data_IF_198095494999
#
_entry.id   IF_198095494999
#
_cell.length_a   1.000
_cell.length_b   1.000
_cell.length_c   1.000
_cell.angle_alpha   90.00
_cell.angle_beta   90.00
_cell.angle_gamma   90.00
#
_symmetry.space_group_name_H-M   'P 1'
#
loop_
_entity.id
_entity.type
_entity.pdbx_description
1 polymer ?
#
# COMPACT_ATOMS: atom_id res chain seq x y z
N UNK A 1 -0.25 -13.78 -2.51
CA UNK A 1 -1.00 -13.10 -1.65
C UNK A 1 -0.03 -11.86 -1.88
N UNK A 2 -0.92 -10.65 -1.65
CA UNK A 2 -0.41 -9.15 -2.32
C UNK A 2 -0.74 -8.37 -0.70
N UNK A 3 0.43 -7.66 -0.17
CA UNK A 3 0.17 -7.03 1.06
C UNK A 3 0.67 -5.35 0.72
N UNK A 4 -0.30 -4.24 0.12
CA UNK A 4 -0.26 -2.97 -0.05
C UNK A 4 0.21 -2.60 1.27
N UNK A 5 1.35 -1.62 1.31
CA UNK A 5 1.52 -0.80 2.65
C UNK A 5 0.99 0.52 2.66
N UNK A 6 0.14 1.16 3.23
CA UNK A 6 -0.63 2.11 2.97
C UNK A 6 -1.06 3.12 4.30
N UNK A 7 -0.25 4.63 4.45
CA UNK A 7 -0.24 5.39 5.32
C UNK A 7 -1.69 5.91 5.58
N UNK A 8 -2.83 4.86 5.72
CA UNK A 8 -3.56 5.20 6.07
C UNK A 8 -4.69 7.25 5.72
N UNK A 9 -4.06 7.71 5.05
CA UNK A 9 -4.21 8.98 4.57
C UNK A 9 -5.98 8.49 3.99
N UNK A 10 -7.33 9.32 4.40
CA UNK A 10 -8.30 9.40 4.03
C UNK A 10 -8.52 8.86 2.34
N UNK A 11 -8.19 9.15 0.93
CA UNK A 11 -8.01 8.73 0.32
C UNK A 11 -7.78 7.15 0.04
N UNK A 12 -6.59 7.04 0.70
CA UNK A 12 -6.29 5.44 0.81
C UNK A 12 -7.15 4.60 1.52
N UNK A 13 -7.72 5.03 2.54
CA UNK A 13 -8.68 4.08 3.21
C UNK A 13 -10.02 4.24 2.66
N UNK A 14 -10.38 5.22 1.74
CA UNK A 14 -11.30 5.41 0.69
C UNK A 14 -11.28 4.04 -0.24
N UNK A 15 -10.20 4.24 -0.91
CA UNK A 15 -9.94 3.30 -2.28
C UNK A 15 -10.13 1.74 -1.62
N UNK A 16 -9.38 1.42 -0.63
CA UNK A 16 -9.38 0.15 0.38
C UNK A 16 -10.85 -0.12 1.01
N UNK A 17 -11.97 0.95 0.90
CA UNK A 17 -13.22 0.55 1.63
C UNK A 17 -14.27 0.32 0.18
N UNK A 18 -13.97 0.79 -0.93
CA UNK A 18 -14.65 0.60 -1.97
C UNK A 18 -13.97 -0.80 -2.41
N UNK A 19 -13.19 -1.09 -2.64
CA UNK A 19 -11.95 -2.25 -3.10
C UNK A 19 -12.48 -3.57 -2.27
N UNK A 20 -13.12 -3.34 -0.88
CA UNK A 20 -13.69 -4.42 -0.10
C UNK A 20 -14.63 -5.01 -0.17
N UNK A 21 -15.75 -3.37 -0.52
CA UNK A 21 -17.65 -3.25 -0.86
C UNK A 21 -17.43 -4.13 -2.26
N UNK A 22 -16.62 -3.60 -3.18
CA UNK A 22 -16.50 -4.57 -4.70
C UNK A 22 -15.94 -6.01 -4.15
N UNK A 23 -16.03 -6.64 -3.05
CA UNK A 23 -14.64 -7.68 -2.99
C UNK A 23 -13.86 -7.94 -3.50
N UNK A 24 -13.44 -7.25 -3.94
CA UNK A 24 -12.15 -7.13 -4.67
C UNK A 24 -10.68 -7.56 -4.10
N UNK A 25 -10.59 -7.18 -2.35
CA UNK A 25 -9.74 -8.21 -1.94
C UNK A 25 -9.59 -8.96 -1.63
N UNK A 26 -10.56 -9.49 -1.14
CA UNK A 26 -11.18 -10.64 -0.18
C UNK A 26 -10.19 -11.84 -0.89
N UNK A 27 -9.51 -12.66 -0.11
CA UNK A 27 -9.06 -14.03 -0.18
C UNK A 27 -7.53 -13.75 -0.78
N UNK A 28 -6.78 -12.43 -1.71
CA UNK A 28 -5.90 -12.18 -2.29
C UNK A 28 -5.14 -10.92 -1.94
N UNK A 29 -5.53 -10.19 -1.60
CA UNK A 29 -4.87 -8.57 -0.86
C UNK A 29 -5.32 -8.37 0.70
N UNK A 30 -4.09 -8.30 1.58
CA UNK A 30 -3.90 -7.89 3.00
C UNK A 30 -3.05 -6.87 3.18
N UNK A 31 -4.19 -5.52 3.15
CA UNK A 31 -3.63 -4.39 3.49
C UNK A 31 -2.69 -4.16 4.87
N UNK A 32 -1.50 -3.63 4.44
CA UNK A 32 -0.84 -3.13 5.64
C UNK A 32 -1.19 -1.73 6.00
N UNK A 33 -1.80 -1.14 7.04
CA UNK A 33 -2.24 0.35 7.45
C UNK A 33 -1.51 1.11 8.15
N UNK A 34 -0.74 2.18 8.15
CA UNK A 34 0.01 2.71 8.86
C UNK A 34 -0.67 4.15 9.48
N UNK A 35 -0.95 4.60 10.51
CA UNK A 35 -2.21 5.16 10.45
C UNK A 35 -1.50 6.40 11.25
N UNK A 36 -1.22 7.86 10.29
CA UNK A 36 -0.66 8.98 9.93
C UNK A 36 -1.10 10.26 11.18
N UNK A 37 -2.46 10.00 11.43
CA UNK A 37 -3.31 11.00 12.27
C UNK A 37 -3.86 10.18 13.60
N UNK A 38 -3.65 11.14 14.73
CA UNK A 38 -4.49 10.60 15.83
C UNK A 38 -5.58 10.25 15.93
N UNK A 39 -6.80 10.88 15.08
CA UNK A 39 -8.07 11.00 15.16
C UNK A 39 -8.07 9.33 14.51
N UNK A 40 -8.78 8.72 15.41
CA UNK A 40 -9.45 7.24 14.41
C UNK A 40 -10.53 7.42 13.22
N UNK A 41 -11.14 8.37 13.36
CA UNK A 41 -12.79 8.65 12.19
C UNK A 41 -12.58 7.96 10.87
N UNK A 42 -11.18 8.27 10.30
CA UNK A 42 -11.10 7.23 9.09
C UNK A 42 -11.26 6.04 9.09
N UNK A 43 -10.15 5.71 10.36
CA UNK A 43 -9.98 3.97 10.42
C UNK A 43 -11.34 3.27 11.43
N UNK A 44 -12.25 4.18 11.29
CA UNK A 44 -13.17 3.44 12.31
C UNK A 44 -14.14 3.09 10.86
N UNK A 45 -14.44 3.79 10.03
CA UNK A 45 -14.84 3.90 8.98
C UNK A 45 -14.30 2.41 8.03
N UNK A 46 -12.93 2.40 8.35
CA UNK A 46 -12.36 1.51 7.35
C UNK A 46 -12.59 -0.04 8.25
N UNK A 47 -12.25 0.20 9.67
CA UNK A 47 -12.79 -1.04 10.38
C UNK A 47 -14.21 -1.43 10.41
N UNK A 48 -15.53 -0.80 10.34
CA UNK A 48 -16.75 -1.43 9.79
C UNK A 48 -17.10 -2.27 8.66
N UNK A 49 -16.63 -1.49 7.72
CA UNK A 49 -16.68 -2.07 6.20
C UNK A 49 -15.61 -3.05 5.98
N UNK A 50 -15.00 -2.98 6.44
CA UNK A 50 -13.44 -4.51 6.43
C UNK A 50 -14.59 -5.49 7.31
N UNK A 51 -15.12 -5.28 8.22
CA UNK A 51 -15.77 -6.32 9.21
C UNK A 51 -17.17 -6.84 8.56
N UNK A 52 -17.55 -5.83 7.73
CA UNK A 52 -18.98 -6.03 7.04
C UNK A 52 -18.79 -7.06 5.86
N UNK A 53 -17.36 -7.09 5.26
CA UNK A 53 -17.07 -7.49 4.15
C UNK A 53 -15.88 -8.62 4.22
N UNK A 54 -15.86 -9.40 6.06
CA UNK A 54 -14.78 -10.19 6.37
C UNK A 54 -13.29 -10.30 5.92
N UNK A 55 -13.05 -8.71 5.38
CA UNK A 55 -11.98 -8.07 4.54
C UNK A 55 -10.72 -7.85 6.33
N UNK A 56 -9.84 -8.56 6.15
CA UNK A 56 -8.67 -8.27 7.50
C UNK A 56 -7.50 -7.22 6.55
N UNK A 57 -7.15 -7.02 7.62
CA UNK A 57 -5.79 -5.95 7.43
C UNK A 57 -4.66 -5.78 8.34
N UNK A 58 -3.90 -5.43 8.08
CA UNK A 58 -2.92 -5.51 9.59
C UNK A 58 -2.48 -3.49 9.71
N UNK A 59 -3.20 -3.24 11.14
CA UNK A 59 -2.48 -1.97 11.53
C UNK A 59 -1.55 -2.15 12.12
N UNK A 60 -0.46 -1.13 11.85
CA UNK A 60 0.58 -0.65 12.72
C UNK A 60 0.52 -0.13 14.04
N UNK A 61 0.89 -0.37 14.68
CA UNK A 61 0.53 0.26 16.21
C UNK A 61 1.82 1.07 16.89
N UNK A 62 2.77 0.97 16.06
CA UNK A 62 4.20 1.88 16.34
C UNK A 62 4.61 2.63 15.41
N UNK A 63 3.41 3.53 14.55
CA UNK A 63 4.15 3.82 13.07
C UNK A 63 5.34 4.81 13.34
N UNK A 64 6.53 4.56 12.14
CA UNK A 64 7.62 5.65 11.80
C UNK A 64 7.78 6.74 11.57
N UNK A 65 5.87 7.51 11.31
CA UNK A 65 5.46 8.61 10.75
C UNK A 65 4.13 9.16 11.24
N UNK A 66 3.83 10.78 11.45
CA UNK A 66 2.59 11.14 11.57
C UNK A 66 2.84 11.25 12.99
N UNK A 67 1.31 11.91 13.68
CA UNK A 67 0.80 12.29 14.83
C UNK A 67 1.47 11.35 16.07
N UNK A 68 1.61 10.24 15.70
CA UNK A 68 2.07 9.32 16.79
C UNK A 68 3.27 8.26 16.39
N UNK A 69 4.20 8.97 15.68
CA UNK A 69 5.32 8.05 15.28
C UNK A 69 5.92 8.27 16.77
N UNK A 70 6.60 6.41 16.76
CA UNK A 70 7.02 6.33 18.17
C UNK A 70 6.55 4.77 18.64
N UNK A 71 6.93 4.49 19.85
CA UNK A 71 6.56 2.83 20.64
C UNK A 71 5.39 3.81 21.38
N UNK A 72 3.79 3.71 21.40
CA UNK A 72 2.83 4.26 21.91
C UNK A 72 1.91 3.38 22.04
N UNK A 73 1.17 3.38 22.78
CA UNK A 73 -0.13 2.83 22.68
C UNK A 73 -1.29 2.75 22.74
N UNK A 74 -1.35 4.13 22.07
CA UNK A 74 -3.19 5.08 21.72
C UNK A 74 -3.21 3.42 20.65
N UNK A 75 -2.34 3.02 19.68
CA UNK A 75 -3.12 2.45 18.66
C UNK A 75 -3.21 1.14 18.99
N UNK A 76 -2.54 0.61 19.76
CA UNK A 76 -2.69 -1.14 20.53
C UNK A 76 -4.31 -0.77 21.62
N UNK A 77 -4.22 0.39 22.02
CA UNK A 77 -6.01 0.71 23.19
C UNK A 77 -6.84 0.65 22.37
N UNK A 78 -6.68 1.40 20.86
CA UNK A 78 -7.88 1.40 19.56
C UNK A 78 -7.91 -0.30 19.39
N UNK A 79 -6.94 -0.84 18.84
CA UNK A 79 -7.20 -2.18 18.54
C UNK A 79 -8.07 -2.52 19.71
N UNK A 80 -7.44 -2.68 20.53
CA UNK A 80 -8.23 -3.56 21.94
C UNK A 80 -9.67 -2.74 21.81
N UNK A 81 -10.17 -2.20 21.77
CA UNK A 81 -11.31 -1.42 22.02
C UNK A 81 -12.67 -1.93 20.55
N UNK A 82 -11.87 -2.83 20.13
CA UNK A 82 -12.54 -3.31 18.73
C UNK A 82 -13.24 -4.38 19.06
N UNK A 83 -14.53 -4.78 18.41
CA UNK A 83 -15.39 -6.01 18.81
C UNK A 83 -14.63 -7.29 18.44
N UNK A 84 -13.55 -7.23 17.34
CA UNK A 84 -13.69 -8.35 16.52
C UNK A 84 -11.67 -7.78 15.73
N UNK A 85 -10.90 -9.12 15.38
CA UNK A 85 -9.85 -9.71 15.41
C UNK A 85 -10.22 -8.92 13.34
N UNK A 86 -10.62 -8.12 12.90
CA UNK A 86 -10.56 -7.85 11.46
C UNK A 86 -9.05 -6.92 11.47
N UNK A 87 -8.72 -6.39 12.03
CA UNK A 87 -6.84 -5.66 12.03
C UNK A 87 -6.49 -6.54 13.54
N UNK A 88 -5.52 -7.05 12.50
CA UNK A 88 -4.36 -7.73 12.98
C UNK A 88 -3.23 -6.25 13.78
N UNK A 89 -2.35 -7.03 14.67
CA UNK A 89 -1.82 -5.61 14.64
C UNK A 89 -0.10 -5.71 14.11
N UNK A 90 0.25 -4.87 13.49
CA UNK A 90 1.67 -5.12 12.83
C UNK A 90 2.95 -3.86 14.10
N UNK A 91 3.88 -4.30 13.72
CA UNK A 91 5.16 -3.90 14.46
C UNK A 91 6.25 -3.35 13.91
N UNK A 92 6.42 -1.69 13.73
CA UNK A 92 8.02 -1.63 13.33
C UNK A 92 8.94 -2.58 14.09
N UNK A 93 10.15 -2.98 13.26
CA UNK A 93 10.93 -3.21 14.32
C UNK A 93 12.14 -2.30 14.10
N UNK A 94 12.82 -1.73 15.46
CA UNK A 94 13.55 -0.91 15.57
C UNK A 94 14.79 -1.27 16.47
N UNK A 95 14.55 -2.15 17.00
CA UNK A 95 15.44 -2.63 18.24
C UNK A 95 14.45 -2.30 19.60
N UNK A 96 13.34 -2.50 19.24
CA UNK A 96 12.29 -1.87 20.57
C UNK A 96 11.69 -3.34 20.62
N UNK A 97 12.67 -4.18 21.16
CA UNK A 97 11.91 -6.01 20.99
C UNK A 97 10.82 -5.72 22.62
N UNK A 98 11.68 -4.68 23.49
CA UNK A 98 11.06 -4.98 25.05
C UNK A 98 9.73 -4.46 24.72
N UNK A 99 9.58 -3.03 23.63
CA UNK A 99 8.43 -2.68 23.76
C UNK A 99 7.02 -3.65 23.26
N UNK A 100 7.63 -4.04 22.06
CA UNK A 100 6.48 -5.34 21.44
C UNK A 100 6.05 -6.13 22.08
N UNK A 101 7.28 -7.43 23.21
CA UNK A 101 7.33 -7.94 23.93
C UNK A 101 6.16 -7.87 25.02
N UNK A 102 6.32 -6.69 25.72
CA UNK A 102 5.14 -5.92 26.80
C UNK A 102 3.63 -5.71 26.10
N UNK A 103 3.86 -4.98 24.80
CA UNK A 103 2.78 -4.92 24.17
C UNK A 103 1.89 -6.05 24.06
N UNK A 104 2.83 -7.09 23.45
CA UNK A 104 1.97 -8.58 23.08
C UNK A 104 1.26 -9.05 24.00
N UNK A 105 2.10 -9.09 25.28
CA UNK A 105 1.98 -9.82 26.56
C UNK A 105 0.39 -9.01 27.06
N UNK A 106 0.70 -7.75 27.60
CA UNK A 106 -0.23 -7.00 27.83
C UNK A 106 -1.51 -6.92 27.20
N UNK A 107 -1.62 -6.93 25.88
CA UNK A 107 -2.94 -7.15 25.28
C UNK A 107 -3.26 -8.55 24.45
N UNK A 108 -2.53 -9.57 25.12
CA UNK A 108 -3.11 -10.91 24.54
C UNK A 108 -2.96 -10.83 23.01
N UNK A 109 -2.18 -10.14 22.14
CA UNK A 109 -2.10 -10.30 20.68
C UNK A 109 -1.17 -11.44 20.69
N UNK A 110 -1.87 -12.22 19.32
CA UNK A 110 -1.63 -12.74 18.42
C UNK A 110 -2.06 -12.47 16.98
N UNK A 111 -1.12 -13.41 16.10
CA UNK A 111 -1.36 -13.36 14.63
C UNK A 111 -0.68 -11.91 14.25
N UNK A 112 0.84 -11.31 15.02
CA UNK A 112 1.06 -10.27 14.45
C UNK A 112 1.93 -10.34 13.62
N UNK A 113 2.34 -9.29 12.96
CA UNK A 113 3.38 -8.76 11.43
C UNK A 113 4.45 -8.35 12.16
N UNK A 114 6.01 -8.45 11.78
CA UNK A 114 6.62 -7.82 11.57
C UNK A 114 7.46 -6.93 11.02
N UNK A 115 7.48 -5.71 11.05
CA UNK A 115 8.11 -5.07 9.94
C UNK A 115 8.98 -4.52 9.73
N UNK A 116 10.08 -4.95 8.89
CA UNK A 116 11.61 -5.43 9.18
C UNK A 116 12.43 -4.54 8.06
N UNK A 117 13.55 -4.11 8.43
CA UNK A 117 14.59 -2.95 7.46
C UNK A 117 15.41 -4.39 7.08
N UNK A 118 15.90 -4.20 5.96
CA UNK A 118 17.21 -5.40 5.62
C UNK A 118 18.55 -5.33 6.06
N UNK A 119 18.60 -4.24 7.12
CA UNK A 119 20.43 -3.90 7.61
C UNK A 119 20.30 -4.60 8.98
N UNK A 120 19.07 -5.90 9.26
CA UNK A 120 19.00 -6.51 10.72
C UNK A 120 19.77 -7.54 10.49
N UNK A 121 20.82 -7.45 11.82
CA UNK A 121 21.55 -8.85 11.70
C UNK A 121 21.01 -10.09 12.22
N UNK A 122 20.96 -11.05 12.19
CA UNK A 122 20.75 -12.63 11.94
C UNK A 122 21.67 -12.69 13.58
N UNK A 123 21.92 -11.95 13.91
CA UNK A 123 23.04 -12.26 15.40
C UNK A 123 22.81 -11.85 16.66
N UNK A 124 21.54 -10.84 15.81
CA UNK A 124 20.23 -9.82 16.98
C UNK A 124 19.56 -10.78 17.45
N UNK A 125 19.96 -11.36 18.84
CA UNK A 125 19.06 -12.24 20.26
C UNK A 125 18.04 -11.88 20.27
N UNK A 126 17.52 -10.86 20.32
CA UNK A 126 15.94 -9.92 20.63
C UNK A 126 15.54 -9.98 19.65
N UNK A 127 16.23 -9.45 17.89
CA UNK A 127 14.93 -10.26 16.96
C UNK A 127 14.79 -11.42 16.71
N UNK A 128 16.11 -12.22 16.98
CA UNK A 128 15.29 -13.76 16.72
C UNK A 128 14.30 -14.20 17.61
N UNK A 129 14.97 -13.62 19.26
CA UNK A 129 13.65 -14.16 19.67
C UNK A 129 12.13 -14.00 19.46
N UNK A 130 11.98 -12.86 19.36
CA UNK A 130 10.87 -12.15 18.52
C UNK A 130 10.33 -12.67 17.43
N UNK A 131 10.92 -12.98 16.17
CA UNK A 131 10.32 -13.35 15.25
C UNK A 131 9.88 -15.31 15.08
N UNK A 132 10.84 -15.81 16.32
CA UNK A 132 10.64 -17.43 16.80
C UNK A 132 9.40 -17.46 17.63
N UNK A 133 8.94 -16.15 17.96
CA UNK A 133 7.72 -16.46 19.02
C UNK A 133 6.11 -17.01 18.56
N UNK A 134 5.44 -17.50 19.43
CA UNK A 134 4.21 -17.67 18.82
C UNK A 134 3.29 -16.37 18.30
N UNK A 135 3.26 -15.40 19.06
CA UNK A 135 2.70 -14.25 18.50
C UNK A 135 2.87 -13.50 17.00
N UNK A 136 4.14 -14.00 16.96
CA UNK A 136 4.39 -13.21 15.19
C UNK A 136 4.21 -14.31 14.44
N UNK A 137 3.45 -14.03 13.90
CA UNK A 137 3.11 -14.96 12.73
C UNK A 137 3.50 -14.73 10.98
N UNK A 138 3.43 -13.27 10.76
CA UNK A 138 4.03 -12.24 9.57
C UNK A 138 5.05 -11.64 9.76
N UNK A 139 6.19 -11.50 8.90
CA UNK A 139 7.15 -11.30 8.77
C UNK A 139 7.36 -10.24 7.33
N UNK A 140 7.32 -9.06 7.39
CA UNK A 140 7.64 -7.93 5.77
C UNK A 140 9.02 -7.75 6.11
N UNK A 141 9.87 -7.63 5.38
CA UNK A 141 11.22 -7.12 4.86
C UNK A 141 11.46 -6.54 3.47
N UNK A 142 12.01 -4.91 3.95
CA UNK A 142 12.12 -4.15 2.59
C UNK A 142 13.68 -4.78 2.64
N UNK A 143 13.76 -4.82 1.13
CA UNK A 143 14.33 -5.24 0.09
C UNK A 143 15.47 -6.61 0.47
N UNK A 144 14.99 -7.42 0.88
CA UNK A 144 15.49 -8.91 1.26
C UNK A 144 16.58 -9.11 0.66
N UNK A 145 16.63 -8.86 -0.89
CA UNK A 145 17.72 -9.59 -1.53
C UNK A 145 19.18 -8.87 -1.18
N UNK A 146 18.68 -7.95 -0.45
CA UNK A 146 20.22 -7.14 -0.17
C UNK A 146 21.09 -7.75 1.45
N UNK A 147 20.49 -8.85 1.78
CA UNK A 147 20.67 -9.53 3.44
C UNK A 147 20.26 -10.86 3.11
N UNK A 148 20.91 -11.49 2.54
CA UNK A 148 20.98 -13.29 2.31
C UNK A 148 20.74 -13.91 3.20
N UNK A 149 21.76 -13.00 4.29
CA UNK A 149 21.69 -14.22 5.37
C UNK A 149 20.72 -14.15 6.62
N UNK A 150 20.03 -12.65 6.33
CA UNK A 150 18.52 -12.79 7.25
C UNK A 150 17.41 -13.16 6.13
N UNK A 151 17.75 -13.08 4.89
CA UNK A 151 16.18 -13.99 4.37
C UNK A 151 16.58 -15.33 4.22
N UNK A 152 17.74 -15.95 4.12
CA UNK A 152 18.06 -17.77 4.49
C UNK A 152 17.60 -17.40 6.17
N UNK A 153 17.50 -17.34 6.98
CA UNK A 153 17.45 -17.51 8.65
C UNK A 153 15.63 -17.19 8.16
N UNK A 154 15.14 -16.23 7.62
CA UNK A 154 13.61 -15.77 7.94
C UNK A 154 12.56 -17.11 6.86
N UNK A 155 13.52 -17.58 5.63
CA UNK A 155 12.85 -18.72 5.11
C UNK A 155 12.82 -19.71 5.78
N UNK A 156 13.62 -20.44 6.64
CA UNK A 156 13.59 -21.71 7.42
C UNK A 156 12.83 -21.34 8.54
N UNK A 157 12.02 -20.30 8.67
CA UNK A 157 11.06 -19.83 9.68
C UNK A 157 9.60 -20.36 9.06
N UNK A 158 8.76 -21.07 9.84
CA UNK A 158 7.00 -21.34 9.32
C UNK A 158 6.28 -20.51 9.85
N UNK A 159 6.78 -18.83 8.90
CA UNK A 159 6.17 -17.91 9.34
C UNK A 159 5.69 -17.44 7.91
N UNK A 160 4.94 -16.52 7.89
CA UNK A 160 4.47 -15.99 6.58
C UNK A 160 5.70 -14.65 6.38
N UNK A 161 6.51 -15.18 5.50
CA UNK A 161 7.59 -13.95 4.82
C UNK A 161 7.47 -13.36 3.97
N UNK A 162 7.37 -11.92 3.84
CA UNK A 162 6.74 -11.11 3.00
C UNK A 162 8.11 -10.33 2.76
N UNK A 163 8.27 -9.97 1.10
CA UNK A 163 9.01 -9.04 0.29
C UNK A 163 8.31 -7.89 0.74
N UNK A 164 9.01 -6.74 1.01
CA UNK A 164 8.71 -5.23 0.50
C UNK A 164 9.44 -4.09 -0.18
N UNK A 165 9.09 -4.00 -1.46
CA UNK A 165 9.93 -3.38 -2.36
C UNK A 165 9.44 -2.12 -2.59
N UNK A 166 10.07 -0.78 -2.44
CA UNK A 166 10.05 0.53 -3.07
C UNK A 166 9.93 0.76 -4.40
N UNK A 167 9.21 0.02 -5.02
CA UNK A 167 9.10 0.01 -7.02
C UNK A 167 8.24 1.52 -7.49
N UNK A 168 7.90 2.38 -6.76
CA UNK A 168 7.41 3.62 -7.39
C UNK A 168 8.74 4.68 -7.44
N UNK A 169 8.85 4.55 -8.79
CA UNK A 169 9.80 5.88 -9.23
C UNK A 169 9.23 7.24 -8.86
N UNK A 170 9.45 7.50 -7.80
CA UNK A 170 9.25 9.22 -7.74
C UNK A 170 10.00 10.10 -8.39
N UNK A 171 9.47 11.19 -8.73
CA UNK A 171 9.90 11.90 -9.61
C UNK A 171 10.04 13.57 -8.69
N UNK A 172 11.36 14.61 -8.95
CA UNK A 172 11.13 15.87 -7.80
C UNK A 172 9.96 16.57 -8.10
N UNK A 173 9.77 16.70 -9.52
CA UNK A 173 8.10 17.23 -10.03
C UNK A 173 7.46 16.72 -11.04
N UNK A 174 5.84 16.24 -10.71
CA UNK A 174 5.23 16.18 -11.36
C UNK A 174 5.36 16.14 -12.85
N UNK A 175 6.08 17.57 -13.29
CA UNK A 175 5.88 17.56 -14.86
C UNK A 175 7.39 16.68 -15.27
N UNK A 176 8.45 16.35 -14.72
CA UNK A 176 8.78 15.52 -14.98
C UNK A 176 8.69 14.08 -15.60
N UNK A 177 7.65 13.82 -15.11
CA UNK A 177 6.83 12.34 -15.72
C UNK A 177 6.68 12.85 -17.13
N UNK A 178 6.51 14.01 -17.72
CA UNK A 178 6.13 14.25 -19.77
C UNK A 178 7.54 13.41 -20.16
N UNK A 179 8.56 13.39 -19.95
CA UNK A 179 9.91 12.69 -20.22
C UNK A 179 9.94 10.99 -19.89
N UNK A 180 8.86 10.72 -19.10
CA UNK A 180 8.53 9.27 -18.89
C UNK A 180 7.55 8.81 -19.03
N UNK A 181 7.00 8.56 -20.22
CA UNK A 181 5.47 7.87 -20.50
C UNK A 181 5.14 6.33 -19.84
N UNK A 182 6.00 5.43 -20.32
CA UNK A 182 5.47 4.20 -19.00
C UNK A 182 6.88 3.30 -19.27
N UNK A 183 6.87 2.36 -18.66
CA UNK A 183 7.97 1.61 -17.74
C UNK A 183 7.35 0.68 -17.13
N UNK A 184 8.23 -0.78 -16.81
CA UNK A 184 8.05 -1.88 -16.14
C UNK A 184 7.76 -1.32 -14.69
N UNK A 185 6.61 -1.64 -14.03
CA UNK A 185 6.64 -1.23 -12.47
C UNK A 185 7.01 -3.08 -11.43
N UNK A 186 6.80 -4.07 -11.88
CA UNK A 186 6.92 -5.23 -10.98
C UNK A 186 6.85 -5.98 -11.79
N UNK A 187 7.24 -6.91 -11.51
CA UNK A 187 7.59 -8.52 -11.73
C UNK A 187 7.23 -9.41 -10.38
N UNK A 188 7.38 -8.99 -9.20
CA UNK A 188 7.24 -9.95 -8.16
C UNK A 188 6.04 -10.96 -8.00
N UNK A 189 4.93 -10.55 -8.83
CA UNK A 189 3.83 -11.08 -8.39
C UNK A 189 3.93 -12.51 -8.69
N UNK A 190 4.68 -12.87 -10.14
CA UNK A 190 5.27 -13.79 -10.93
C UNK A 190 5.97 -14.41 -10.00
N UNK A 191 7.57 -14.06 -9.65
CA UNK A 191 8.05 -14.90 -8.82
C UNK A 191 8.12 -15.29 -6.96
N UNK A 192 7.56 -14.49 -6.32
CA UNK A 192 7.43 -14.58 -5.17
C UNK A 192 7.14 -15.86 -4.44
N UNK A 193 6.64 -16.74 -4.90
CA UNK A 193 6.78 -17.91 -4.49
C UNK A 193 8.23 -18.66 -5.13
N UNK A 194 8.47 -18.55 -6.00
CA UNK A 194 10.17 -19.58 -6.53
C UNK A 194 10.78 -18.73 -5.53
N UNK A 195 11.24 -18.02 -4.99
CA UNK A 195 12.37 -17.21 -4.07
C UNK A 195 11.93 -17.66 -2.57
N UNK A 196 10.91 -18.06 -2.27
CA UNK A 196 10.50 -18.95 -0.97
C UNK A 196 10.02 -17.99 -0.11
N UNK A 197 9.44 -16.81 -1.16
CA UNK A 197 8.34 -15.96 -0.02
C UNK A 197 6.65 -16.32 0.00
N UNK A 198 6.04 -16.08 0.95
CA UNK A 198 4.36 -16.59 0.86
C UNK A 198 3.81 -15.32 0.40
N UNK A 199 4.28 -13.85 0.09
CA UNK A 199 3.53 -13.21 -0.49
C UNK A 199 4.77 -11.46 -0.29
N UNK A 200 4.14 -11.05 -1.26
CA UNK A 200 4.98 -9.69 -1.39
C UNK A 200 4.08 -8.09 -1.33
N UNK A 201 4.64 -7.24 -1.37
CA UNK A 201 4.32 -5.70 -0.86
C UNK A 201 4.95 -4.96 -1.25
N UNK A 202 4.43 -3.68 -1.63
CA UNK A 202 5.03 -2.43 -2.30
C UNK A 202 4.34 -1.40 -1.56
N UNK A 203 4.46 0.06 -1.96
CA UNK A 203 3.91 1.13 -1.84
C UNK A 203 2.68 1.59 -2.92
N UNK A 204 2.48 0.46 -3.49
CA UNK A 204 1.15 0.83 -4.62
C UNK A 204 2.18 2.07 -5.54
N UNK A 205 1.16 2.33 -6.57
CA UNK A 205 1.49 3.40 -7.13
C UNK A 205 2.35 4.66 -6.67
N UNK A 206 2.48 4.99 -5.00
CA UNK A 206 3.18 5.89 -4.25
C UNK A 206 4.19 5.98 -3.80
N UNK A 207 4.72 6.96 -3.69
CA UNK A 207 6.27 6.86 -2.84
C UNK A 207 5.90 6.50 -1.19
N UNK A 208 7.35 5.72 -1.00
CA UNK A 208 7.21 4.96 0.59
C UNK A 208 7.27 6.07 1.03
N UNK A 209 7.82 7.30 0.82
CA UNK A 209 8.24 8.67 1.98
C UNK A 209 6.88 8.92 2.27
N UNK A 210 7.06 9.70 3.59
CA UNK A 210 5.56 10.24 4.19
C UNK A 210 6.29 11.74 4.01
N UNK A 211 5.52 12.33 3.62
CA UNK A 211 5.45 14.45 3.66
C UNK A 211 3.91 14.76 3.94
N UNK A 212 4.07 15.65 5.21
CA UNK A 212 3.28 15.77 5.66
C UNK A 212 2.54 17.23 5.08
N UNK A 213 1.27 16.93 4.58
CA UNK A 213 0.19 18.24 3.84
C UNK A 213 0.91 17.39 2.15
N UNK A 214 0.72 18.32 1.24
CA UNK A 214 0.87 18.42 0.07
C UNK A 214 0.42 20.31 -0.72
N UNK A 215 1.76 19.86 -1.36
CA UNK A 215 1.76 21.45 -2.05
C UNK A 215 0.49 21.23 -3.46
N UNK A 216 -0.26 22.37 -3.99
CA UNK A 216 -0.84 22.28 -5.38
C UNK A 216 0.12 22.39 -6.49
N UNK A 217 0.05 20.83 -7.91
CA UNK A 217 1.73 20.64 -8.18
C UNK A 217 0.80 21.44 -9.15
N UNK A 218 2.22 21.57 -10.09
CA UNK A 218 2.25 22.59 -11.32
C UNK A 218 1.87 21.66 -12.43
N UNK A 219 2.03 20.35 -12.08
CA UNK A 219 1.33 19.41 -13.17
C UNK A 219 0.09 18.23 -12.87
N UNK A 220 -0.68 17.80 -13.10
CA UNK A 220 -1.91 17.06 -12.66
C UNK A 220 -1.33 15.84 -13.31
N UNK A 221 -1.13 14.62 -12.87
CA UNK A 221 -0.40 13.31 -13.29
C UNK A 221 -1.45 12.55 -12.95
N UNK A 222 -1.53 11.73 -13.37
CA UNK A 222 -2.95 10.10 -13.40
C UNK A 222 -1.78 9.00 -13.73
N UNK A 223 -1.34 8.23 -12.89
CA UNK A 223 -0.59 6.66 -12.64
C UNK A 223 -1.91 5.61 -13.02
N UNK A 224 -1.21 4.98 -14.12
CA UNK A 224 -2.45 3.79 -14.46
C UNK A 224 -1.44 3.00 -14.47
N UNK A 225 -1.55 1.25 -13.95
CA UNK A 225 -1.25 0.63 -14.18
C UNK A 225 -1.92 -0.41 -14.78
N UNK A 226 -1.06 -1.49 -15.65
CA UNK A 226 -2.52 -2.62 -16.13
C UNK A 226 -0.97 -3.87 -16.68
N UNK A 227 -1.58 -4.98 -16.97
CA UNK A 227 -0.59 -5.93 -17.29
C UNK A 227 0.07 -5.81 -19.10
N UNK A 228 1.03 -6.16 -19.03
CA UNK A 228 1.49 -6.51 -20.59
C UNK A 228 2.57 -7.13 -20.38
N UNK A 229 3.17 -7.50 -21.78
CA UNK A 229 4.03 -8.51 -22.45
C UNK A 229 3.85 -9.89 -21.66
N UNK A 230 4.56 -10.80 -20.83
CA UNK A 230 4.50 -11.81 -20.05
C UNK A 230 3.80 -11.84 -18.67
N UNK A 231 2.28 -10.89 -18.81
CA UNK A 231 2.00 -10.29 -17.14
C UNK A 231 2.70 -9.66 -16.53
N UNK A 232 3.92 -8.81 -16.74
CA UNK A 232 4.57 -8.18 -15.95
C UNK A 232 3.19 -6.57 -15.92
N UNK A 233 3.55 -5.92 -14.30
CA UNK A 233 2.71 -4.98 -14.34
C UNK A 233 3.80 -4.09 -14.47
N UNK A 234 2.87 -2.82 -15.53
CA UNK A 234 3.37 -1.65 -16.14
C UNK A 234 2.79 -0.46 -15.75
N UNK A 235 3.57 0.51 -15.76
CA UNK A 235 2.88 1.76 -14.99
C UNK A 235 2.99 2.88 -16.22
N UNK A 236 2.18 3.72 -16.56
CA UNK A 236 2.08 4.73 -17.37
C UNK A 236 1.50 6.18 -16.73
N UNK A 237 2.17 7.30 -17.02
CA UNK A 237 2.16 8.25 -16.39
C UNK A 237 1.44 9.23 -17.50
N UNK A 238 -0.16 9.79 -17.22
CA UNK A 238 -0.53 10.07 -18.03
C UNK A 238 -0.64 11.73 -17.23
N UNK A 239 0.34 12.32 -18.11
CA UNK A 239 0.76 14.03 -17.50
C UNK A 239 0.35 15.26 -17.88
N UNK A 240 -0.06 16.23 -17.36
CA UNK A 240 -0.99 17.17 -18.28
C UNK A 240 0.07 17.78 -18.72
N UNK A 241 -0.30 18.72 -19.95
CA UNK A 241 0.51 19.67 -21.01
C UNK A 241 1.15 21.11 -20.33
N UNK A 242 -0.08 21.58 -20.25
CA UNK A 242 -0.05 23.10 -19.47
C UNK A 242 0.62 23.36 -18.09
N UNK A 243 1.92 23.31 -17.61
CA UNK A 243 2.81 23.00 -16.87
C UNK A 243 3.52 23.78 -15.85
N UNK A 244 3.05 25.29 -16.35
CA UNK A 244 3.72 26.50 -16.59
C UNK A 244 3.58 27.28 -15.14
N UNK A 245 2.69 27.18 -14.33
CA UNK A 245 2.03 27.66 -12.93
C UNK A 245 1.11 26.52 -12.78
N UNK A 246 0.59 26.64 -11.01
CA UNK A 246 -0.33 26.04 -10.14
C UNK A 246 -1.41 26.17 -10.39
N UNK A 247 -2.03 27.59 -11.08
CA UNK A 247 -3.18 28.07 -11.49
C UNK A 247 -3.72 26.53 -12.81
N UNK A 248 -5.54 26.53 -12.50
CA UNK A 248 -6.37 26.14 -13.18
C UNK A 248 -5.88 24.10 -12.90
N UNK A 249 -5.68 24.18 -12.17
CA UNK A 249 -6.03 22.49 -11.32
C UNK A 249 -6.59 21.63 -12.29
N UNK A 250 -8.42 21.87 -12.71
CA UNK A 250 -9.55 21.28 -13.39
C UNK A 250 -8.78 21.85 -14.89
N UNK A 251 -8.22 22.09 -15.57
CA UNK A 251 -7.76 22.72 -16.78
C UNK A 251 -6.75 21.03 -17.15
N UNK A 252 -5.50 21.26 -16.49
CA UNK A 252 -4.51 20.02 -16.31
C UNK A 252 -5.07 18.76 -15.87
N UNK A 253 -6.13 18.61 -15.09
CA UNK A 253 -6.98 17.40 -14.70
C UNK A 253 -7.38 16.80 -16.25
N UNK A 254 -8.56 18.13 -17.00
CA UNK A 254 -9.03 17.67 -17.94
C UNK A 254 -7.92 16.91 -18.92
N UNK A 255 -6.88 17.16 -19.22
CA UNK A 255 -6.01 17.09 -20.64
C UNK A 255 -5.24 15.83 -19.82
N UNK A 256 -4.41 15.57 -18.82
CA UNK A 256 -4.43 14.04 -18.25
C UNK A 256 -5.29 13.14 -18.13
N UNK A 257 -6.40 13.47 -17.83
CA UNK A 257 -7.83 12.43 -17.78
C UNK A 257 -7.75 12.18 -19.62
N UNK A 258 -7.97 13.21 -20.20
CA UNK A 258 -8.23 12.84 -21.92
C UNK A 258 -7.11 11.80 -22.53
N UNK A 259 -5.71 11.78 -22.32
CA UNK A 259 -4.62 11.07 -22.17
C UNK A 259 -4.69 9.89 -21.81
N UNK A 260 -5.45 9.64 -20.47
CA UNK A 260 -5.59 8.16 -19.48
C UNK A 260 -7.00 7.61 -20.28
N UNK A 261 -8.31 8.21 -20.50
CA UNK A 261 -9.19 7.44 -20.86
C UNK A 261 -9.34 7.00 -22.51
N UNK A 262 -8.66 8.04 -23.44
CA UNK A 262 -8.45 7.84 -24.87
C UNK A 262 -7.20 6.29 -24.71
N UNK A 263 -6.12 5.91 -23.90
CA UNK A 263 -5.58 4.96 -24.07
C UNK A 263 -6.35 4.11 -23.06
N UNK A 264 -7.02 3.74 -22.35
CA UNK A 264 -7.86 2.85 -21.84
C UNK A 264 -8.76 2.11 -22.88
N UNK A 265 -9.50 3.28 -23.31
CA UNK A 265 -10.58 2.96 -24.34
C UNK A 265 -9.63 2.52 -25.81
N UNK A 266 -8.51 2.82 -26.22
CA UNK A 266 -7.59 2.14 -27.11
C UNK A 266 -7.09 0.60 -27.03
N UNK A 267 -7.03 0.22 -25.61
CA UNK A 267 -6.37 -0.89 -25.19
C UNK A 267 -6.98 -1.72 -24.63
N UNK A 268 -8.76 -1.65 -24.57
CA UNK A 268 -9.77 -2.15 -23.88
C UNK A 268 -9.25 -2.34 -22.65
N UNK A 269 -9.04 -1.44 -21.63
CA UNK A 269 -8.56 -1.43 -20.26
C UNK A 269 -9.83 -0.94 -19.59
N UNK A 270 -10.05 -2.16 -18.21
CA UNK A 270 -11.24 -2.07 -17.86
C UNK A 270 -11.16 -2.49 -16.10
N UNK A 271 -11.55 -1.44 -15.27
CA UNK A 271 -12.17 -1.94 -14.12
C UNK A 271 -12.63 -0.68 -13.22
N UNK A 272 -13.36 -1.06 -12.55
CA UNK A 272 -14.58 0.15 -11.46
C UNK A 272 -13.70 1.66 -11.08
N UNK A 273 -12.29 1.61 -11.47
CA UNK A 273 -11.36 2.55 -11.15
C UNK A 273 -11.28 3.43 -12.73
N UNK A 274 -11.11 2.85 -13.60
CA UNK A 274 -11.16 3.45 -14.93
C UNK A 274 -12.46 3.40 -15.43
N UNK A 275 -13.49 3.15 -15.18
CA UNK A 275 -14.98 3.38 -15.18
C UNK A 275 -15.57 5.04 -14.30
N UNK A 276 -14.51 4.91 -13.17
CA UNK A 276 -14.88 6.27 -12.90
C UNK A 276 -14.43 7.67 -13.04
N UNK A 277 -12.95 6.99 -13.05
CA UNK A 277 -12.24 7.99 -14.29
C UNK A 277 -12.69 8.70 -15.59
N UNK A 278 -13.31 7.65 -16.31
CA UNK A 278 -14.00 7.47 -17.71
C UNK A 278 -15.00 8.73 -17.22
N UNK A 279 -16.22 8.57 -16.03
CA UNK A 279 -17.14 9.68 -16.19
C UNK A 279 -16.71 10.55 -15.41
N UNK A 280 -15.58 10.82 -14.86
CA UNK A 280 -15.37 11.75 -14.31
C UNK A 280 -14.67 13.08 -15.42
N UNK A 281 -14.26 12.28 -16.72
CA UNK A 281 -13.78 12.79 -17.91
C UNK A 281 -14.96 13.31 -18.87
N UNK A 282 -15.78 12.10 -18.91
CA UNK A 282 -17.01 12.63 -20.02
C UNK A 282 -18.12 13.51 -19.28
N UNK A 283 -18.42 13.85 -18.29
CA UNK A 283 -19.18 14.52 -17.47
C UNK A 283 -18.42 15.71 -17.11
N UNK A 284 -17.34 16.04 -17.65
CA UNK A 284 -16.15 17.27 -17.40
C UNK A 284 -16.03 17.81 -16.32
N UNK A 285 -15.89 16.78 -14.99
CA UNK A 285 -16.26 17.21 -13.57
C UNK A 285 -14.85 16.85 -13.26
N UNK A 286 -13.94 17.74 -12.30
CA UNK A 286 -12.46 17.27 -11.63
C UNK A 286 -13.27 16.87 -10.31
N UNK A 287 -12.57 16.16 -9.93
CA UNK A 287 -13.19 15.42 -8.85
C UNK A 287 -11.87 15.55 -7.63
N UNK A 288 -11.22 16.27 -7.72
CA UNK A 288 -10.28 17.02 -6.87
C UNK A 288 -8.53 15.62 -6.56
N UNK A 289 -7.82 16.04 -5.90
CA UNK A 289 -6.28 15.62 -6.88
C UNK A 289 -6.69 14.37 -5.64
N UNK A 290 -7.02 14.41 -4.29
CA UNK A 290 -6.97 13.04 -3.67
C UNK A 290 -8.35 12.09 -4.56
N UNK A 291 -9.18 12.59 -5.06
CA UNK A 291 -9.77 11.59 -5.94
C UNK A 291 -8.88 11.09 -6.39
N UNK A 292 -8.06 11.53 -7.97
CA UNK A 292 -7.08 11.50 -8.44
C UNK A 292 -6.28 10.11 -7.90
N UNK A 293 -5.80 10.47 -6.87
CA UNK A 293 -4.80 9.69 -6.31
C UNK A 293 -5.66 8.18 -5.45
N UNK A 294 -6.92 8.51 -5.12
CA UNK A 294 -7.59 7.42 -4.78
C UNK A 294 -7.87 6.26 -5.96
N UNK A 295 -7.85 6.73 -7.04
CA UNK A 295 -8.35 6.09 -8.14
C UNK A 295 -7.30 5.28 -9.10
N UNK A 296 -5.79 5.72 -8.95
CA UNK A 296 -5.09 5.21 -8.98
C UNK A 296 -3.98 4.30 -8.12
N UNK A 297 -4.57 4.07 -6.57
CA UNK A 297 -4.63 3.06 -6.10
C UNK A 297 -5.95 1.96 -6.22
N UNK A 298 -7.14 2.28 -6.65
CA UNK A 298 -7.38 1.69 -6.56
C UNK A 298 -7.25 0.59 -7.99
N UNK A 299 -6.94 1.23 -8.90
CA UNK A 299 -6.43 0.85 -10.11
C UNK A 299 -5.59 -0.26 -10.15
N UNK A 300 -4.46 0.08 -9.43
CA UNK A 300 -3.30 -0.63 -8.76
C UNK A 300 -4.07 -2.07 -8.02
N UNK A 301 -4.83 -1.91 -7.19
CA UNK A 301 -5.02 -2.73 -6.66
C UNK A 301 -5.93 -3.96 -7.61
N UNK A 302 -6.95 -3.13 -8.10
CA UNK A 302 -7.91 -4.56 -9.19
C UNK A 302 -7.19 -4.85 -10.08
N UNK A 303 -6.15 -4.58 -10.67
CA UNK A 303 -4.63 -5.14 -11.62
C UNK A 303 -4.54 -6.30 -11.04
N UNK A 304 -3.87 -6.41 -9.32
CA UNK A 304 -3.13 -7.20 -8.92
C UNK A 304 -4.27 -8.37 -8.29
N UNK A 305 -5.50 -8.10 -8.18
CA UNK A 305 -6.42 -8.83 -7.12
C UNK A 305 -6.99 -9.23 -8.64
N UNK A 306 -7.06 -8.91 -9.84
CA UNK A 306 -7.95 -9.96 -10.87
C UNK A 306 -6.50 -10.99 -11.47
N UNK A 307 -5.61 -10.50 -10.91
CA UNK A 307 -4.21 -11.56 -11.43
C UNK A 307 -4.32 -12.61 -10.70
N UNK A 308 -4.30 -12.32 -9.28
CA UNK A 308 -4.27 -12.94 -8.20
C UNK A 308 -5.10 -14.18 -8.08
N UNK A 309 -6.46 -13.95 -8.27
CA UNK A 309 -7.80 -14.66 -8.44
C UNK A 309 -7.67 -15.66 -9.44
N UNK A 310 -6.88 -14.97 -10.59
CA UNK A 310 -7.02 -15.78 -11.67
C UNK A 310 -6.14 -16.88 -11.65
N UNK A 311 -5.43 -17.14 -10.82
CA UNK A 311 -4.31 -17.82 -10.45
C UNK A 311 -4.22 -19.19 -9.65
#
# INVERSE_FOLDING_TARGET
>A
MYYPFLRARQFELIALRELAIEEALQGVITPIIEPVKEAHNNLNLAYKVFLERQQTAYLIVNPMVGELAGDHTQYLEYLNSLDEDNFKPAFHYRNNSEFINESVAQYGLTDCMLICQNDLSVDDDDFKALVESDAIQSINVEDPGRNRALHRYLIGLNKNYIRLDDLFEKQARNSDFLDIEEHRFSEEHLYFQDEGFKGFSDYTVLPSEYTDGGSTPRAVVIHLTYLNGQDQIWIRHFTSDTNDSIANVQGKFAEAAAKAVAYCRAHDLDNSSIEELVNYFDDQHYPGLGTVKKLSIKNHLLVLSEYLKNR
#
